data_IF_850015235328
#
_entry.id   IF_850015235328
#
_cell.length_a   1.000
_cell.length_b   1.000
_cell.length_c   1.000
_cell.angle_alpha   90.00
_cell.angle_beta   90.00
_cell.angle_gamma   90.00
#
_symmetry.space_group_name_H-M   'P 1'
#
loop_
_entity.id
_entity.type
_entity.pdbx_description
1 polymer ?
#
# COMPACT_ATOMS: atom_id res chain seq x y z
N UNK A 1 -32.74 -0.30 -33.47
CA UNK A 1 -31.29 -0.30 -33.40
C UNK A 1 -31.07 -0.16 -31.98
N UNK A 2 -30.77 -1.01 -31.41
CA UNK A 2 -30.53 -0.99 -30.34
C UNK A 2 -28.79 -0.82 -29.37
N UNK A 3 -28.59 0.60 -29.07
CA UNK A 3 -27.25 0.49 -28.20
C UNK A 3 -26.90 -0.08 -27.40
N UNK A 4 -26.12 -1.39 -27.31
CA UNK A 4 -25.56 -2.26 -25.92
C UNK A 4 -25.17 -1.29 -25.30
N UNK A 5 -25.40 -0.86 -23.82
CA UNK A 5 -24.39 -0.53 -22.86
C UNK A 5 -23.95 -1.25 -22.56
N UNK A 6 -22.38 -1.33 -22.49
CA UNK A 6 -21.41 -2.54 -21.74
C UNK A 6 -21.15 -2.13 -20.27
N UNK A 7 -22.01 -2.41 -19.63
CA UNK A 7 -21.76 -2.42 -18.12
C UNK A 7 -20.52 -3.91 -17.71
N UNK A 8 -19.47 -3.46 -18.08
CA UNK A 8 -18.30 -3.87 -17.86
C UNK A 8 -18.03 -3.69 -15.84
N UNK A 9 -18.30 -5.17 -15.41
CA UNK A 9 -18.51 -4.83 -13.76
C UNK A 9 -16.51 -4.67 -13.43
N UNK A 10 -16.80 -3.61 -12.49
CA UNK A 10 -15.54 -3.78 -11.59
C UNK A 10 -14.54 -4.97 -11.89
N UNK A 11 -15.11 -6.21 -11.41
CA UNK A 11 -14.46 -7.35 -11.72
C UNK A 11 -13.55 -7.11 -12.98
N UNK A 12 -14.21 -7.40 -14.06
CA UNK A 12 -13.85 -7.65 -15.32
C UNK A 12 -12.71 -6.65 -15.79
N UNK A 13 -12.68 -5.79 -15.18
CA UNK A 13 -11.28 -4.71 -15.70
C UNK A 13 -9.98 -5.01 -14.40
N UNK A 14 -10.61 -5.78 -13.46
CA UNK A 14 -9.29 -5.90 -12.88
C UNK A 14 -8.48 -7.11 -12.85
N UNK A 15 -9.31 -8.23 -13.52
CA UNK A 15 -9.05 -9.23 -13.89
C UNK A 15 -8.27 -9.24 -15.75
N UNK A 16 -8.30 -7.65 -16.38
CA UNK A 16 -7.86 -7.27 -16.75
C UNK A 16 -6.84 -6.70 -16.70
N UNK A 17 -6.63 -6.28 -16.25
CA UNK A 17 -5.61 -5.08 -15.50
C UNK A 17 -4.04 -6.42 -15.20
N UNK A 18 -4.35 -7.53 -13.97
CA UNK A 18 -3.75 -8.46 -13.87
C UNK A 18 -3.20 -9.36 -15.26
N UNK A 19 -4.19 -9.37 -16.18
CA UNK A 19 -3.73 -9.89 -17.38
C UNK A 19 -2.59 -9.35 -18.10
N UNK A 20 -3.26 -7.85 -18.61
CA UNK A 20 -2.07 -7.10 -18.74
C UNK A 20 -0.71 -6.96 -18.34
N UNK A 21 -0.66 -7.33 -16.63
CA UNK A 21 0.88 -7.57 -15.88
C UNK A 21 1.25 -8.49 -16.54
N UNK A 22 0.66 -9.47 -16.72
CA UNK A 22 1.38 -11.04 -16.97
C UNK A 22 1.99 -10.60 -18.37
N UNK A 23 0.98 -9.97 -19.02
CA UNK A 23 1.87 -9.91 -20.53
C UNK A 23 2.57 -9.15 -20.84
N UNK A 24 3.21 -8.17 -19.97
CA UNK A 24 3.65 -7.16 -20.83
C UNK A 24 3.31 -5.96 -21.39
N UNK A 25 2.08 -5.72 -21.56
CA UNK A 25 0.95 -4.80 -21.97
C UNK A 25 1.10 -3.57 -21.11
N UNK A 26 1.02 -2.32 -22.12
CA UNK A 26 0.69 -1.30 -20.93
C UNK A 26 -0.70 -1.07 -21.00
N UNK A 27 -0.58 -0.62 -19.52
CA UNK A 27 -1.69 -0.14 -18.87
C UNK A 27 -2.81 0.31 -19.99
N UNK A 28 -4.33 -0.16 -19.63
CA UNK A 28 -5.30 0.42 -20.30
C UNK A 28 -5.15 2.16 -20.25
N UNK A 29 -5.55 2.91 -21.23
CA UNK A 29 -5.57 4.18 -21.28
C UNK A 29 -5.98 5.19 -20.78
N UNK A 30 -6.86 4.94 -19.61
CA UNK A 30 -7.52 5.50 -18.58
C UNK A 30 -6.72 5.73 -17.11
N UNK A 31 -5.52 4.51 -17.76
CA UNK A 31 -4.43 4.55 -16.10
C UNK A 31 -3.33 5.72 -16.71
N UNK A 32 -3.44 6.15 -18.15
CA UNK A 32 -2.23 6.72 -18.76
C UNK A 32 -2.73 8.13 -18.61
N UNK A 33 -2.50 9.43 -17.30
CA UNK A 33 -2.34 10.37 -17.77
C UNK A 33 -0.63 11.03 -18.20
N UNK A 34 -0.62 11.15 -19.13
CA UNK A 34 0.57 12.17 -19.48
C UNK A 34 1.06 13.23 -19.17
N UNK A 35 1.70 13.65 -18.11
CA UNK A 35 2.25 14.50 -17.44
C UNK A 35 4.00 14.95 -18.76
N UNK A 36 3.46 16.11 -19.76
CA UNK A 36 4.62 16.73 -20.28
C UNK A 36 5.43 16.87 -19.69
N UNK A 37 6.47 16.12 -20.18
CA UNK A 37 8.76 16.48 -19.92
C UNK A 37 9.13 16.73 -21.28
N UNK A 38 9.83 18.24 -20.30
CA UNK A 38 10.65 18.40 -21.42
C UNK A 38 12.10 18.02 -22.08
N UNK A 39 11.69 18.14 -23.31
CA UNK A 39 13.19 17.19 -24.98
C UNK A 39 14.57 17.71 -23.69
N UNK A 40 15.25 16.50 -23.31
CA UNK A 40 16.66 16.21 -23.16
C UNK A 40 17.29 15.40 -24.01
N UNK A 41 18.54 15.26 -24.69
CA UNK A 41 19.43 15.19 -25.74
C UNK A 41 20.01 13.73 -25.56
N UNK A 42 19.50 12.32 -26.57
CA UNK A 42 19.78 11.27 -26.55
C UNK A 42 21.36 11.53 -27.39
N UNK A 43 22.23 10.71 -26.53
CA UNK A 43 23.05 10.19 -27.46
C UNK A 43 23.22 8.71 -27.24
N UNK A 44 23.39 7.96 -28.11
CA UNK A 44 23.63 6.91 -28.82
C UNK A 44 24.96 6.22 -28.59
N UNK A 45 25.11 4.99 -27.83
CA UNK A 45 26.57 4.14 -27.84
C UNK A 45 25.43 2.63 -28.30
N UNK A 46 26.51 1.85 -29.31
CA UNK A 46 26.34 0.57 -30.26
C UNK A 46 26.61 -0.78 -29.15
N UNK A 47 26.15 -1.56 -29.14
CA UNK A 47 26.33 -2.65 -28.53
C UNK A 47 26.64 -4.05 -29.68
N UNK A 48 27.72 -4.89 -29.83
CA UNK A 48 28.00 -5.62 -30.82
C UNK A 48 26.88 -6.87 -30.24
N UNK A 49 26.70 -8.00 -30.99
CA UNK A 49 25.92 -8.97 -31.17
C UNK A 49 27.27 -10.36 -31.01
N UNK A 50 27.37 -11.29 -30.29
CA UNK A 50 28.26 -12.92 -30.11
C UNK A 50 27.11 -13.71 -29.88
N UNK A 51 26.97 -14.56 -30.72
CA UNK A 51 25.99 -15.96 -30.74
C UNK A 51 26.48 -16.72 -29.54
N UNK A 52 25.59 -17.67 -29.39
CA UNK A 52 25.66 -18.77 -28.56
C UNK A 52 25.70 -19.91 -28.93
N UNK A 53 26.41 -20.62 -28.20
CA UNK A 53 26.07 -22.28 -28.63
C UNK A 53 25.96 -23.25 -26.89
N UNK A 54 25.34 -24.51 -27.06
CA UNK A 54 24.26 -25.15 -26.25
C UNK A 54 24.73 -26.23 -25.35
N UNK A 55 24.46 -25.95 -23.88
CA UNK A 55 24.28 -26.94 -23.33
C UNK A 55 23.79 -27.03 -21.61
N UNK A 56 23.19 -28.21 -21.70
CA UNK A 56 22.88 -28.79 -20.44
C UNK A 56 21.46 -28.51 -19.85
N UNK A 57 20.34 -29.33 -20.22
CA UNK A 57 18.80 -28.83 -19.16
C UNK A 57 19.31 -29.02 -17.47
N UNK A 58 18.04 -27.69 -17.01
CA UNK A 58 18.17 -27.66 -15.73
C UNK A 58 16.64 -27.37 -15.75
N UNK A 59 16.60 -28.30 -14.21
CA UNK A 59 14.94 -28.25 -14.10
C UNK A 59 14.30 -27.22 -13.47
N UNK A 60 12.48 -26.92 -13.48
CA UNK A 60 12.01 -25.63 -13.69
C UNK A 60 12.25 -25.14 -12.61
N UNK A 61 12.61 -24.59 -11.97
CA UNK A 61 13.09 -23.22 -11.07
C UNK A 61 11.27 -22.48 -11.26
N UNK A 62 10.74 -22.60 -11.10
CA UNK A 62 9.79 -21.84 -10.68
C UNK A 62 9.95 -20.31 -11.12
N UNK A 63 9.25 -19.99 -11.67
CA UNK A 63 9.61 -18.40 -12.51
C UNK A 63 8.97 -17.22 -11.34
N UNK A 64 9.50 -16.85 -10.48
CA UNK A 64 8.95 -15.80 -10.16
C UNK A 64 8.86 -14.50 -11.59
N UNK A 65 7.65 -14.15 -11.98
CA UNK A 65 7.44 -13.03 -12.73
C UNK A 65 7.81 -11.67 -12.39
N UNK A 66 8.90 -11.03 -12.47
CA UNK A 66 9.74 -9.99 -11.87
C UNK A 66 9.25 -9.37 -12.68
N UNK A 67 8.89 -8.12 -13.08
CA UNK A 67 8.34 -6.91 -14.30
C UNK A 67 9.55 -5.58 -14.26
N UNK A 68 10.51 -5.68 -15.03
CA UNK A 68 11.40 -4.60 -15.00
C UNK A 68 10.73 -3.71 -16.40
N UNK A 69 10.18 -2.75 -15.48
CA UNK A 69 10.02 -1.71 -15.89
C UNK A 69 9.23 -0.54 -15.24
N UNK A 70 9.18 0.27 -15.40
CA UNK A 70 8.97 1.72 -14.83
C UNK A 70 7.46 2.49 -14.98
N UNK A 71 6.36 1.58 -15.84
CA UNK A 71 4.90 1.85 -15.83
C UNK A 71 4.20 0.20 -15.14
N UNK A 72 3.84 0.78 -13.70
CA UNK A 72 2.95 -0.25 -13.44
C UNK A 72 2.04 0.84 -12.43
N UNK A 73 0.83 0.39 -12.38
CA UNK A 73 -0.39 1.01 -12.41
C UNK A 73 0.40 2.23 -10.90
N UNK A 74 -0.17 3.48 -10.53
CA UNK A 74 -0.34 4.57 -9.91
C UNK A 74 -1.84 4.37 -9.68
N UNK A 75 -1.64 4.01 -8.64
CA UNK A 75 -3.68 4.12 -8.27
C UNK A 75 -3.70 5.46 -7.28
N UNK A 76 -4.44 6.30 -7.89
CA UNK A 76 -4.20 7.43 -7.23
C UNK A 76 -5.25 7.54 -5.53
N UNK A 77 -4.80 7.52 -4.81
CA UNK A 77 -5.41 7.75 -3.55
C UNK A 77 -6.65 9.12 -3.48
N UNK A 78 -8.05 8.66 -3.85
CA UNK A 78 -8.81 9.77 -3.97
C UNK A 78 -10.17 8.86 -3.63
N UNK A 79 -10.49 7.56 -3.50
CA UNK A 79 -11.26 6.75 -3.23
C UNK A 79 -10.80 5.38 -2.20
N UNK A 80 -10.12 5.49 -1.52
CA UNK A 80 -9.36 4.40 -0.68
C UNK A 80 -10.01 3.95 0.28
N UNK A 81 -10.73 2.75 0.25
CA UNK A 81 -11.26 1.40 0.66
C UNK A 81 -10.24 1.26 2.47
N UNK A 82 -8.95 1.62 1.62
CA UNK A 82 -8.25 0.38 2.74
C UNK A 82 -7.25 0.91 3.40
N UNK A 83 -6.56 0.27 4.70
CA UNK A 83 -6.06 1.20 5.15
C UNK A 83 -4.47 1.11 4.77
N UNK A 84 -3.63 2.00 4.56
CA UNK A 84 -2.41 2.28 4.27
C UNK A 84 -1.02 2.37 4.53
N UNK A 85 -0.50 2.45 4.81
CA UNK A 85 0.99 2.51 5.43
C UNK A 85 2.44 2.58 4.21
N UNK A 86 2.54 3.56 4.12
CA UNK A 86 4.31 3.32 3.82
C UNK A 86 5.10 3.89 4.73
N UNK A 87 5.50 2.54 4.79
CA UNK A 87 6.74 2.37 6.05
C UNK A 87 8.17 2.52 5.50
N UNK A 88 9.14 3.75 5.59
CA UNK A 88 10.18 3.76 5.35
C UNK A 88 11.42 4.43 6.28
N UNK A 89 12.57 4.24 6.67
CA UNK A 89 13.93 4.68 6.90
C UNK A 89 15.13 4.51 6.48
N UNK A 90 16.27 5.33 6.88
CA UNK A 90 17.46 4.94 6.42
C UNK A 90 18.15 3.81 7.10
N UNK A 91 18.59 2.61 6.64
CA UNK A 91 19.28 1.69 7.67
C UNK A 91 20.15 2.35 8.25
N UNK A 92 21.03 3.02 7.53
CA UNK A 92 22.76 3.41 7.43
C UNK A 92 22.53 4.53 8.78
N UNK A 93 21.37 5.42 9.14
CA UNK A 93 21.33 6.09 10.15
C UNK A 93 20.19 5.67 11.17
N UNK A 94 20.34 4.45 11.38
CA UNK A 94 18.84 3.88 12.36
C UNK A 94 19.27 2.12 12.46
N UNK A 95 20.61 1.47 12.11
CA UNK A 95 21.04 0.72 12.22
C UNK A 95 20.84 -0.57 13.34
N UNK A 96 20.42 0.34 14.55
CA UNK A 96 20.04 -0.62 15.97
C UNK A 96 18.59 -0.63 15.55
N UNK A 97 17.72 -0.08 14.53
CA UNK A 97 16.45 -0.56 14.28
C UNK A 97 15.87 -1.73 13.65
N UNK A 98 15.29 -2.73 14.29
CA UNK A 98 14.40 -4.01 13.95
C UNK A 98 13.33 -3.71 12.83
N UNK A 99 13.52 -3.42 11.85
CA UNK A 99 11.87 -3.01 10.95
C UNK A 99 10.85 -4.42 11.39
N UNK A 100 11.09 -5.72 11.63
CA UNK A 100 10.21 -6.49 11.70
C UNK A 100 9.12 -6.21 13.02
N UNK A 101 10.04 -5.81 14.17
CA UNK A 101 9.32 -5.84 15.05
C UNK A 101 8.26 -4.25 15.31
N UNK A 102 9.02 -3.40 14.88
CA UNK A 102 8.47 -2.05 14.36
C UNK A 102 7.10 -1.99 13.75
N UNK A 103 7.22 -2.92 12.88
CA UNK A 103 5.71 -3.34 12.32
C UNK A 103 4.78 -3.81 12.87
N UNK A 104 5.39 -4.66 13.58
CA UNK A 104 4.27 -5.68 14.60
C UNK A 104 4.18 -5.29 15.74
N UNK A 105 4.86 -3.76 15.92
CA UNK A 105 4.56 -2.95 17.11
C UNK A 105 3.19 -2.01 16.81
N UNK A 106 3.69 -1.38 15.39
CA UNK A 106 2.43 -0.83 14.96
C UNK A 106 1.36 -1.28 14.20
N UNK A 107 1.21 -2.79 13.84
CA UNK A 107 -0.01 -3.57 13.85
C UNK A 107 -1.03 -3.25 15.43
N UNK A 108 0.14 -3.80 16.42
CA UNK A 108 -0.71 -3.98 17.74
C UNK A 108 -1.61 -2.95 18.33
N UNK A 109 -0.94 -1.67 17.88
CA UNK A 109 -1.46 -0.43 18.42
C UNK A 109 -2.38 0.04 17.05
N UNK A 110 -2.67 -0.25 16.24
CA UNK A 110 -3.69 -0.26 14.83
C UNK A 110 -5.19 -1.30 15.60
N UNK A 111 -5.10 -2.28 15.86
CA UNK A 111 -5.84 -3.36 15.91
C UNK A 111 -6.58 -3.04 17.66
N UNK A 112 -5.30 -2.25 18.53
CA UNK A 112 -6.11 -2.23 19.69
C UNK A 112 -6.82 -0.69 19.59
N UNK A 113 -6.49 -0.11 18.59
CA UNK A 113 -7.16 1.40 18.64
C UNK A 113 -8.33 1.26 17.67
N UNK A 114 -8.84 0.16 16.65
CA UNK A 114 -9.49 -0.50 15.87
C UNK A 114 -10.80 -1.07 17.20
N UNK A 115 -10.46 -1.57 18.15
CA UNK A 115 -11.00 -2.38 18.91
C UNK A 115 -11.56 -1.39 19.72
N UNK A 116 -10.98 -0.01 20.25
CA UNK A 116 -11.07 0.89 20.95
C UNK A 116 -12.06 1.70 20.59
N UNK A 117 -12.31 2.39 19.49
CA UNK A 117 -12.88 3.35 19.02
C UNK A 117 -14.12 2.14 18.18
N UNK A 118 -14.03 1.64 17.37
CA UNK A 118 -15.03 1.23 16.35
C UNK A 118 -15.84 -0.37 17.10
N UNK A 119 -15.19 -1.05 18.23
CA UNK A 119 -15.79 -2.52 18.55
C UNK A 119 -15.12 -3.26 17.27
N UNK A 120 -13.85 -3.03 16.38
CA UNK A 120 -13.48 -3.92 15.31
C UNK A 120 -13.01 -4.68 16.02
N UNK A 121 -12.68 -6.46 16.32
CA UNK A 121 -11.71 -7.36 16.69
C UNK A 121 -10.82 -7.61 15.15
N UNK A 122 -9.63 -6.68 15.41
CA UNK A 122 -8.63 -6.88 14.49
C UNK A 122 -8.27 -8.82 14.02
N UNK A 123 -8.00 -9.05 12.80
CA UNK A 123 -7.69 -9.90 12.58
C UNK A 123 -6.01 -9.88 11.56
N UNK A 124 -4.62 -10.78 11.78
CA UNK A 124 -4.22 -10.77 10.62
C UNK A 124 -3.97 -11.31 9.39
N UNK A 125 -4.72 -11.85 9.02
CA UNK A 125 -5.74 -12.23 8.02
C UNK A 125 -5.99 -11.39 6.76
N UNK A 126 -6.17 -10.07 7.84
CA UNK A 126 -6.22 -8.83 6.93
C UNK A 126 -5.60 -8.06 6.76
N UNK A 127 -4.05 -8.09 6.80
CA UNK A 127 -2.69 -7.37 6.63
C UNK A 127 -1.95 -8.14 5.40
N UNK A 128 -2.22 -7.25 4.28
CA UNK A 128 -0.52 -7.09 3.18
C UNK A 128 -0.18 -6.87 3.49
N UNK A 129 1.49 -7.13 3.91
CA UNK A 129 3.15 -6.69 4.04
C UNK A 129 3.62 -6.75 2.48
N UNK A 130 4.02 -5.97 2.18
CA UNK A 130 4.85 -5.68 1.33
C UNK A 130 5.82 -4.87 1.12
N UNK A 131 7.29 -6.20 0.62
CA UNK A 131 8.96 -5.38 1.28
C UNK A 131 9.44 -4.81 -0.18
N UNK A 132 10.02 -3.46 -0.14
CA UNK A 132 11.16 -3.67 -1.04
C UNK A 132 12.30 -2.65 -0.72
N UNK A 133 12.75 -3.25 0.40
CA UNK A 133 13.76 -2.72 1.71
C UNK A 133 15.09 -3.22 0.40
N UNK A 134 15.67 -2.37 0.94
CA UNK A 134 18.00 -3.00 0.19
C UNK A 134 18.04 -2.62 1.28
N UNK A 135 19.77 -3.02 1.34
CA UNK A 135 20.72 -2.55 2.41
C UNK A 135 20.85 -1.14 2.73
N UNK A 136 20.43 -0.39 2.04
CA UNK A 136 20.46 0.84 2.56
C UNK A 136 19.19 0.85 3.22
N UNK A 137 18.00 0.87 2.81
CA UNK A 137 16.68 1.54 3.00
C UNK A 137 15.78 0.24 3.39
N UNK A 138 14.87 0.43 4.79
CA UNK A 138 13.67 0.00 4.57
C UNK A 138 13.01 0.59 3.97
N UNK A 139 11.78 -0.02 3.57
CA UNK A 139 10.91 0.49 2.52
C UNK A 139 9.65 -0.75 2.36
N UNK A 140 8.70 -0.29 3.13
CA UNK A 140 7.16 -1.51 3.50
C UNK A 140 6.15 -0.91 3.30
N UNK A 141 5.17 -1.46 2.46
CA UNK A 141 3.96 -1.07 2.28
C UNK A 141 2.94 -2.29 2.94
N UNK A 142 1.94 -1.96 3.90
CA UNK A 142 1.42 -2.01 5.24
C UNK A 142 0.03 -1.60 4.54
N UNK A 143 -0.99 -2.34 4.26
CA UNK A 143 -2.57 -2.74 3.43
C UNK A 143 -3.03 -3.58 4.56
N UNK A 144 -3.94 -2.92 5.18
CA UNK A 144 -5.31 -3.26 6.28
C UNK A 144 -6.32 -3.49 5.88
N UNK A 145 -7.39 -4.51 5.45
CA UNK A 145 -8.65 -4.98 4.34
C UNK A 145 -9.27 -5.34 5.62
N UNK A 146 -10.38 -4.62 6.15
CA UNK A 146 -11.04 -4.96 7.46
C UNK A 146 -12.11 -5.50 6.37
N UNK A 147 -12.88 -6.49 6.68
CA UNK A 147 -13.83 -7.40 6.02
C UNK A 147 -15.19 -6.53 6.22
N UNK A 148 -15.90 -6.07 4.84
CA UNK A 148 -16.99 -5.83 5.12
C UNK A 148 -17.39 -4.17 5.83
N UNK A 149 -16.40 -3.63 5.63
CA UNK A 149 -16.10 -2.40 6.41
C UNK A 149 -15.09 -1.52 5.69
N UNK A 150 -15.07 -0.16 5.74
CA UNK A 150 -14.66 0.58 4.81
C UNK A 150 -14.25 2.05 5.52
N UNK A 151 -13.31 3.22 5.08
CA UNK A 151 -13.34 4.44 5.69
C UNK A 151 -14.26 5.10 4.53
N UNK A 152 -15.08 5.89 5.53
CA UNK A 152 -16.13 7.05 4.49
C UNK A 152 -15.04 7.61 3.41
N UNK A 153 -13.70 8.34 3.50
CA UNK A 153 -12.81 8.66 2.53
C UNK A 153 -11.69 8.75 3.11
N UNK A 154 -10.89 9.24 2.13
CA UNK A 154 -9.21 9.35 2.65
C UNK A 154 -9.02 10.36 3.85
N UNK A 155 -9.93 11.02 3.79
CA UNK A 155 -9.46 12.04 5.01
C UNK A 155 -10.02 11.89 6.33
N UNK A 156 -11.05 10.75 6.89
CA UNK A 156 -11.35 9.91 7.61
C UNK A 156 -10.09 8.86 7.98
N UNK A 157 -9.86 8.08 6.78
CA UNK A 157 -8.39 7.44 6.87
C UNK A 157 -7.41 8.02 7.00
N UNK A 158 -6.94 9.57 6.64
CA UNK A 158 -5.96 10.13 7.61
C UNK A 158 -6.03 10.79 8.61
N UNK A 159 -7.47 10.83 9.03
CA UNK A 159 -7.21 11.50 10.37
C UNK A 159 -7.33 10.48 11.91
N UNK A 160 -7.58 9.12 11.34
CA UNK A 160 -7.26 7.86 11.93
C UNK A 160 -5.90 7.40 12.06
N UNK A 161 -5.52 7.67 11.22
CA UNK A 161 -3.72 7.12 10.80
C UNK A 161 -2.78 8.37 11.60
N UNK A 162 -3.38 9.53 11.57
CA UNK A 162 -3.33 10.61 12.73
C UNK A 162 -3.00 10.88 14.31
N UNK A 163 -4.26 9.95 14.45
CA UNK A 163 -4.58 9.30 15.94
C UNK A 163 -3.77 8.01 16.27
N UNK A 164 -3.37 7.30 15.18
CA UNK A 164 -1.81 6.19 15.36
C UNK A 164 -0.83 6.82 15.83
N UNK A 165 -0.50 7.67 15.04
CA UNK A 165 0.63 8.76 14.99
C UNK A 165 0.88 9.21 16.60
N UNK A 166 -0.35 9.43 16.88
CA UNK A 166 -0.23 10.61 18.05
C UNK A 166 -0.29 9.86 19.34
N UNK A 167 -1.18 8.05 19.36
CA UNK A 167 -0.80 7.21 20.68
C UNK A 167 0.43 6.72 20.71
N UNK A 168 1.44 6.32 19.10
CA UNK A 168 2.70 6.35 19.03
C UNK A 168 3.50 7.57 20.12
N UNK A 169 3.44 8.74 19.55
CA UNK A 169 4.10 9.77 20.69
C UNK A 169 4.02 9.99 21.62
N UNK A 170 2.72 9.52 22.26
CA UNK A 170 1.92 9.88 23.65
C UNK A 170 2.41 8.69 24.34
N UNK A 171 2.90 7.74 23.61
CA UNK A 171 3.32 6.45 24.78
C UNK A 171 4.87 6.27 24.44
N UNK A 172 6.01 7.30 23.75
CA UNK A 172 6.92 7.46 24.35
C UNK A 172 7.22 8.26 25.13
N UNK A 173 8.47 7.42 26.14
CA UNK A 173 9.08 7.31 27.49
C UNK A 173 8.21 6.95 28.20
N UNK A 174 6.73 6.11 28.17
CA UNK A 174 6.38 5.30 29.33
C UNK A 174 6.55 3.81 28.73
N UNK A 175 6.86 3.52 27.77
CA UNK A 175 7.03 2.34 27.28
C UNK A 175 8.29 2.04 25.99
N UNK A 176 9.35 1.86 26.16
CA UNK A 176 10.47 1.24 25.76
C UNK A 176 10.29 1.24 24.26
N UNK A 177 9.38 0.12 24.18
CA UNK A 177 8.94 -0.44 22.64
C UNK A 177 8.63 0.84 21.56
N UNK A 178 7.87 2.18 22.35
CA UNK A 178 7.74 2.86 21.51
C UNK A 178 9.10 4.25 20.98
N UNK A 179 10.05 3.72 21.94
CA UNK A 179 11.02 4.82 21.44
C UNK A 179 11.68 4.32 19.89
N UNK A 180 11.53 2.46 20.08
CA UNK A 180 12.18 2.21 18.43
C UNK A 180 11.31 2.51 17.24
N UNK A 181 9.90 2.89 17.54
CA UNK A 181 9.24 3.50 16.36
C UNK A 181 10.10 5.23 15.65
N UNK A 182 10.74 5.41 16.17
CA UNK A 182 11.12 6.48 15.76
C UNK A 182 12.84 6.31 15.22
N UNK A 183 12.61 7.61 14.08
CA UNK A 183 13.88 7.15 13.37
C UNK A 183 14.85 8.35 12.85
N UNK A 184 16.01 8.39 12.77
CA UNK A 184 17.07 9.88 12.39
C UNK A 184 17.06 10.16 10.87
N UNK A 185 16.56 10.90 10.18
CA UNK A 185 17.14 11.54 8.88
C UNK A 185 18.10 11.60 8.54
N UNK A 186 19.20 11.73 9.56
CA UNK A 186 20.77 12.09 8.98
C UNK A 186 21.39 11.70 10.36
N UNK A 187 22.86 11.49 10.14
CA UNK A 187 23.18 11.31 11.42
C UNK A 187 24.28 12.49 11.53
N UNK A 188 23.65 13.52 11.40
CA UNK A 188 24.56 14.65 11.52
C UNK A 188 23.63 15.57 13.07
N UNK A 189 22.24 15.29 13.24
CA UNK A 189 21.34 15.49 14.34
C UNK A 189 22.27 14.83 15.50
N UNK A 190 22.42 15.77 16.37
CA UNK A 190 22.45 15.00 18.17
C UNK A 190 21.64 15.04 18.76
N UNK A 191 20.28 15.26 18.27
CA UNK A 191 18.90 15.61 18.58
C UNK A 191 18.65 13.74 18.64
N UNK A 192 17.45 13.54 19.65
CA UNK A 192 16.76 11.95 19.82
C UNK A 192 16.29 12.18 18.63
N UNK A 193 15.80 11.32 17.93
CA UNK A 193 14.89 10.74 17.13
C UNK A 193 13.91 11.19 17.06
N UNK A 194 12.97 11.86 16.16
CA UNK A 194 11.57 12.50 16.40
C UNK A 194 10.97 12.34 14.98
N UNK A 195 11.18 11.93 14.33
CA UNK A 195 10.33 11.65 13.39
C UNK A 195 9.84 9.50 13.65
N UNK A 196 8.84 9.37 13.19
CA UNK A 196 8.49 7.83 12.72
C UNK A 196 8.83 7.32 11.12
N UNK A 197 8.75 6.44 11.34
CA UNK A 197 8.64 5.99 10.37
C UNK A 197 7.65 5.92 9.54
N UNK A 198 6.74 5.91 9.47
CA UNK A 198 5.25 5.94 9.01
C UNK A 198 5.16 7.01 8.34
N UNK A 199 5.18 6.96 7.28
CA UNK A 199 5.13 8.31 6.04
C UNK A 199 3.64 8.78 6.02
N UNK A 200 2.68 9.85 6.52
CA UNK A 200 1.79 9.88 6.67
C UNK A 200 1.38 10.57 5.24
N UNK A 201 1.95 10.83 4.81
CA UNK A 201 1.27 11.63 3.32
C UNK A 201 1.18 11.02 2.54
N UNK A 202 0.76 9.49 2.86
CA UNK A 202 0.22 8.97 1.52
C UNK A 202 -1.18 8.91 1.38
N UNK A 203 -2.08 9.98 2.71
CA UNK A 203 -3.50 10.45 2.47
C UNK A 203 -3.96 11.69 1.87
N UNK A 204 -2.58 12.23 1.32
CA UNK A 204 -2.78 13.45 0.43
C UNK A 204 -3.39 13.21 -0.78
N UNK A 205 -4.15 13.96 -1.36
CA UNK A 205 -4.72 13.82 -2.89
C UNK A 205 -3.32 14.13 -4.07
N UNK A 206 -4.11 12.68 -5.00
CA UNK A 206 -3.70 12.62 -6.04
C UNK A 206 -2.18 11.61 -5.47
N UNK A 207 -1.80 11.12 -4.16
CA UNK A 207 -0.96 10.00 -4.00
C UNK A 207 -1.09 9.42 -4.91
N UNK A 208 -0.33 8.72 -5.10
CA UNK A 208 0.45 7.30 -6.17
C UNK A 208 1.24 6.25 -4.81
N UNK A 209 0.55 5.46 -5.06
CA UNK A 209 0.43 3.85 -4.05
C UNK A 209 1.26 2.91 -5.55
N UNK A 210 2.60 2.71 -5.31
CA UNK A 210 3.20 1.29 -6.30
C UNK A 210 2.62 0.19 -5.54
N UNK A 211 2.43 -0.10 -6.65
CA UNK A 211 1.77 -1.68 -6.93
C UNK A 211 3.02 -2.58 -6.48
N UNK A 212 2.46 -4.12 -5.91
CA UNK A 212 3.04 -5.47 -5.68
C UNK A 212 3.48 -5.58 -7.05
N UNK A 213 4.74 -6.06 -6.49
CA UNK A 213 5.62 -7.02 -8.06
C UNK A 213 5.96 -5.53 -9.42
N UNK A 214 6.01 -4.90 -8.83
CA UNK A 214 6.51 -3.50 -9.21
C UNK A 214 8.18 -2.60 -8.31
N UNK A 215 8.72 -2.28 -9.83
CA UNK A 215 9.83 -1.11 -9.17
C UNK A 215 9.74 -0.27 -9.61
N UNK A 216 10.28 0.98 -8.53
CA UNK A 216 10.88 2.67 -9.06
C UNK A 216 11.52 2.51 -10.03
N UNK A 217 11.08 3.93 -11.18
CA UNK A 217 11.84 3.70 -12.63
C UNK A 217 13.39 3.81 -11.83
N UNK A 218 14.33 2.91 -12.79
CA UNK A 218 15.44 3.22 -12.46
C UNK A 218 16.35 2.48 -11.26
N UNK A 219 15.61 1.96 -10.81
CA UNK A 219 15.92 0.66 -9.37
C UNK A 219 15.42 -0.72 -9.64
N UNK A 220 16.16 -1.47 -8.92
CA UNK A 220 16.48 -3.22 -9.01
C UNK A 220 15.11 -3.01 -8.08
N UNK A 221 14.79 -2.45 -7.15
CA UNK A 221 14.05 -2.75 -5.89
C UNK A 221 12.33 -3.14 -6.25
N UNK A 222 11.76 -4.67 -6.59
CA UNK A 222 10.60 -4.79 -6.39
C UNK A 222 10.01 -4.78 -5.06
N UNK A 223 8.93 -4.25 -5.50
CA UNK A 223 7.76 -4.62 -3.88
C UNK A 223 7.10 -5.86 -4.14
N UNK A 224 7.69 -6.99 -3.24
CA UNK A 224 6.96 -8.43 -2.93
C UNK A 224 6.24 -8.29 -2.09
N UNK A 225 5.19 -9.22 -1.77
CA UNK A 225 4.69 -9.73 -0.93
C UNK A 225 5.91 -10.10 0.19
N UNK A 226 5.64 -9.99 2.09
CA UNK A 226 6.55 -11.13 2.87
C UNK A 226 5.37 -12.25 3.06
N UNK A 227 6.27 -13.11 3.61
CA UNK A 227 5.19 -14.37 4.14
C UNK A 227 4.80 -14.39 5.58
N UNK A 228 4.93 -13.41 5.74
CA UNK A 228 4.05 -12.46 6.93
C UNK A 228 2.34 -12.46 6.67
N UNK A 229 1.89 -12.26 7.72
CA UNK A 229 0.42 -12.18 7.86
C UNK A 229 -0.23 -12.96 6.18
N UNK A 230 -1.14 -12.20 5.79
CA UNK A 230 -1.90 -12.23 4.95
C UNK A 230 -1.02 -13.07 3.69
N UNK A 231 -0.69 -12.83 3.20
CA UNK A 231 0.14 -13.35 1.87
C UNK A 231 0.86 -14.59 2.13
N UNK A 232 0.87 -15.29 3.09
CA UNK A 232 1.68 -16.63 3.33
C UNK A 232 0.65 -17.36 2.61
N UNK A 233 1.05 -18.70 2.11
CA UNK A 233 0.72 -19.74 1.12
C UNK A 233 -0.13 -19.36 0.07
N UNK A 234 -0.32 -17.70 -0.10
CA UNK A 234 -1.12 -17.07 -1.65
C UNK A 234 -0.62 -17.32 -2.55
N UNK A 235 -1.04 -17.79 -3.53
CA UNK A 235 -0.53 -17.74 -5.35
C UNK A 235 -0.64 -16.16 -5.57
N UNK A 236 0.48 -16.11 -6.44
CA UNK A 236 0.65 -14.60 -6.89
C UNK A 236 -0.75 -14.01 -7.83
N UNK A 237 -1.54 -14.01 -7.78
CA UNK A 237 -3.09 -13.84 -8.40
C UNK A 237 -3.55 -13.02 -7.27
N UNK A 238 -3.83 -13.98 -6.10
CA UNK A 238 -4.68 -13.54 -4.81
C UNK A 238 -3.98 -12.73 -4.36
N UNK A 239 -2.73 -12.71 -4.29
CA UNK A 239 -1.49 -11.95 -3.19
C UNK A 239 -1.55 -10.46 -4.24
N UNK A 240 -1.46 -10.36 -5.34
CA UNK A 240 -1.81 -9.23 -6.04
C UNK A 240 -3.15 -8.69 -5.94
N UNK A 241 -4.28 -9.22 -6.14
CA UNK A 241 -5.40 -8.90 -6.43
C UNK A 241 -5.74 -8.41 -4.48
N UNK A 242 -5.56 -8.72 -3.68
CA UNK A 242 -5.33 -8.97 -2.26
C UNK A 242 -4.55 -7.41 -1.77
N UNK A 243 -3.52 -7.34 -3.03
CA UNK A 243 -2.66 -5.63 -2.66
C UNK A 243 -3.48 -4.95 -3.45
N UNK A 244 -4.45 -4.56 -4.05
CA UNK A 244 -4.65 -3.56 -5.00
C UNK A 244 -5.79 -3.00 -4.27
N UNK A 245 -5.19 -1.42 -4.03
CA UNK A 245 -6.17 -0.49 -3.08
C UNK A 245 -7.56 -0.33 -3.68
N UNK A 246 -8.69 -0.05 -3.00
CA UNK A 246 -9.54 0.13 -3.76
C UNK A 246 -10.36 -0.80 -4.44
N UNK A 247 -10.04 -1.78 -3.94
CA UNK A 247 -10.98 -3.39 -4.21
C UNK A 247 -11.99 -3.95 -2.96
N UNK A 248 -13.22 -2.70 -3.33
CA UNK A 248 -14.09 -3.15 -2.40
C UNK A 248 -15.11 -3.89 -2.21
N UNK A 249 -14.95 -5.29 -1.23
CA UNK A 249 -15.98 -6.15 -1.03
C UNK A 249 -17.72 -5.33 -1.27
N UNK A 250 -18.10 -6.41 -2.37
CA UNK A 250 -19.21 -6.08 -3.02
C UNK A 250 -20.47 -5.89 -1.39
N UNK A 251 -19.98 -6.62 -0.64
CA UNK A 251 -21.07 -6.88 0.49
C UNK A 251 -20.56 -5.23 1.49
N UNK A 252 -19.95 -4.61 1.24
CA UNK A 252 -19.65 -3.41 2.28
C UNK A 252 -20.98 -2.72 2.77
N UNK A 253 -21.19 -2.69 3.78
CA UNK A 253 -22.67 -2.24 4.40
C UNK A 253 -21.78 -1.56 5.75
N UNK A 254 -20.78 -1.33 6.08
CA UNK A 254 -20.02 -0.17 7.21
C UNK A 254 -19.22 0.41 7.05
N UNK A 255 -19.71 1.82 7.56
CA UNK A 255 -18.38 2.80 6.58
C UNK A 255 -17.85 3.14 8.00
N UNK A 256 -16.51 3.68 8.27
CA UNK A 256 -15.97 3.87 9.50
C UNK A 256 -15.55 5.32 9.13
N UNK A 257 -16.22 6.34 10.52
CA UNK A 257 -15.93 7.88 10.49
C UNK A 257 -14.55 8.01 11.58
N UNK A 258 -13.85 9.11 10.88
CA UNK A 258 -12.59 9.46 11.76
C UNK A 258 -12.95 10.97 11.73
N UNK A 259 -13.11 11.85 11.99
CA UNK A 259 -13.06 13.61 11.82
C UNK A 259 -13.12 13.92 12.52
N UNK A 260 -12.37 15.40 12.62
CA UNK A 260 -12.10 16.59 13.96
C UNK A 260 -13.47 16.45 14.17
N UNK A 261 -14.21 16.63 15.70
CA UNK A 261 -15.35 17.17 16.64
C UNK A 261 -15.13 18.21 16.72
N UNK A 262 -16.26 18.83 16.06
CA UNK A 262 -16.54 20.48 15.51
C UNK A 262 -16.98 21.06 16.86
N UNK A 263 -17.38 20.52 17.53
CA UNK A 263 -17.49 21.07 19.13
C UNK A 263 -16.76 21.27 20.07
N UNK A 264 -15.46 20.51 19.69
CA UNK A 264 -13.90 20.59 20.30
C UNK A 264 -12.93 20.55 19.19
N UNK A 265 -12.07 21.31 19.12
CA UNK A 265 -11.30 21.18 18.16
C UNK A 265 -9.83 20.67 17.94
N UNK A 266 -9.87 19.80 19.51
CA UNK A 266 -8.87 19.07 19.67
C UNK A 266 -9.08 17.27 19.53
N UNK A 267 -10.73 16.99 19.40
CA UNK A 267 -10.77 15.62 19.86
C UNK A 267 -11.45 15.13 18.67
N UNK A 268 -10.78 13.61 18.41
CA UNK A 268 -11.64 13.30 16.99
C UNK A 268 -12.94 12.54 17.41
N UNK A 269 -14.01 12.30 16.53
CA UNK A 269 -15.01 11.78 16.60
C UNK A 269 -14.59 10.52 16.15
N UNK A 270 -15.27 9.14 16.63
CA UNK A 270 -15.14 8.08 15.77
C UNK A 270 -16.24 7.07 15.86
N UNK A 271 -16.83 6.99 14.78
CA UNK A 271 -18.45 6.07 14.41
C UNK A 271 -18.48 5.66 13.23
N UNK A 272 -19.52 4.70 13.30
CA UNK A 272 -19.79 3.82 12.03
C UNK A 272 -21.27 4.19 11.54
N UNK A 273 -20.92 4.31 10.15
CA UNK A 273 -22.24 4.93 9.43
C UNK A 273 -22.79 2.90 8.37
N UNK A 274 -24.07 3.01 8.55
CA UNK A 274 -24.28 1.92 7.72
C UNK A 274 -24.25 2.22 6.04
N UNK A 275 -24.12 1.88 5.39
CA UNK A 275 -23.86 2.02 4.21
C UNK A 275 -25.35 1.95 3.24
N UNK A 276 -25.98 2.81 2.84
CA UNK A 276 -27.10 2.70 2.62
C UNK A 276 -27.19 2.68 0.84
N UNK A 277 -26.05 2.71 0.00
CA UNK A 277 -26.20 3.02 -1.34
C UNK A 277 -26.39 2.30 -1.90
N UNK A 278 -25.72 0.85 -1.76
CA UNK A 278 -26.02 -0.61 -2.28
C UNK A 278 -27.33 -1.00 -2.65
N UNK A 279 -28.39 -0.69 -1.90
CA UNK A 279 -29.64 -1.49 -2.42
C UNK A 279 -30.44 -0.78 -2.70
N UNK A 280 -30.16 0.18 -3.70
CA UNK A 280 -30.47 0.47 -5.52
C UNK A 280 -30.07 -0.05 -6.82
N UNK A 281 -28.95 -1.20 -6.64
CA UNK A 281 -28.56 -1.38 -8.25
C UNK A 281 -28.52 -2.94 -8.24
N UNK A 282 -29.87 -3.91 -7.28
CA UNK A 282 -30.10 -4.97 -7.35
C UNK A 282 -32.02 -4.79 -7.29
N UNK A 283 -32.61 -4.67 -7.85
CA UNK A 283 -34.08 -5.03 -8.42
C UNK A 283 -33.99 -5.76 -9.22
N UNK A 284 -34.60 -7.02 -9.25
CA UNK A 284 -34.86 -8.29 -9.77
C UNK A 284 -34.94 -7.85 -11.44
#
# INVERSE_FOLDING_TARGET
MGSKSSTTTTMEDVDRLFECFKCGISPPQSAVRERKRSKGRMKKQGISIHEASPGSAEQPKKKKFVFRCSLFGIVEIDEVNDFIFDLEFSRRHNAERNGDEMVDLLISVILEALFEKYSIQGNQDWIVELDSSTAEKFSRHLIIRIPKTAFKDNTHAGAFVSEICSRIHSARGKDERFENMFVRKDSSSTEPPSQHFIDAAVYSRNRCFRLALSSKAGKNSVLLPTERFKCKDMCEEDMFMSSLICSMDVDCNKLVVCKMDMECMKTLQFDTEVNNDYRRHCTP
#
